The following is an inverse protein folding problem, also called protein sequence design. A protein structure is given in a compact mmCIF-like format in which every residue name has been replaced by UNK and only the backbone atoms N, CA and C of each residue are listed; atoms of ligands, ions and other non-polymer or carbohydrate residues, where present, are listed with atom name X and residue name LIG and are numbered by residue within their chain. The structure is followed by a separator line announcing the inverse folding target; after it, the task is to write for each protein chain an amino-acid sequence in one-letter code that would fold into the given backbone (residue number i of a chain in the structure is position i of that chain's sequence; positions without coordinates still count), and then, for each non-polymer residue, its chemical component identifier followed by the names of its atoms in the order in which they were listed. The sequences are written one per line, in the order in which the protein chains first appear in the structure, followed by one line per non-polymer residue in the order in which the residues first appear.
data_IF_809089010990
#
_entry.id   IF_809089010990
#
_cell.length_a   1.000
_cell.length_b   1.000
_cell.length_c   1.000
_cell.angle_alpha   90.00
_cell.angle_beta   90.00
_cell.angle_gamma   90.00
#
_symmetry.space_group_name_H-M   'P 1'
#
loop_
_entity.id
_entity.type
_entity.pdbx_description
1 polymer ?
#
# COMPACT_ATOMS: atom_id res chain seq x y z
N UNK A 1 6.56 -64.52 -22.73
CA UNK A 1 6.58 -66.21 -22.91
C UNK A 1 7.73 -66.08 -22.04
N UNK A 2 7.96 -67.36 -20.93
CA UNK A 2 8.92 -66.88 -20.44
C UNK A 2 9.99 -68.04 -21.29
N UNK A 3 11.18 -69.17 -21.19
CA UNK A 3 11.82 -69.98 -21.71
C UNK A 3 11.18 -70.85 -21.94
N UNK A 4 10.65 -71.40 -20.95
CA UNK A 4 9.69 -72.94 -21.60
C UNK A 4 8.35 -72.93 -21.85
N UNK A 5 8.35 -71.37 -22.40
CA UNK A 5 6.87 -71.19 -23.30
C UNK A 5 5.25 -70.60 -22.97
N UNK A 6 5.75 -70.10 -21.46
CA UNK A 6 4.65 -69.50 -20.80
C UNK A 6 4.21 -68.69 -20.93
N UNK A 7 3.02 -68.09 -20.73
CA UNK A 7 2.19 -66.40 -21.25
C UNK A 7 2.49 -65.63 -19.84
N UNK A 8 2.95 -64.59 -19.95
CA UNK A 8 2.90 -63.74 -18.59
C UNK A 8 1.21 -62.93 -19.06
N UNK A 9 0.57 -63.66 -17.13
CA UNK A 9 -0.33 -62.92 -16.65
C UNK A 9 -0.28 -61.52 -17.74
N UNK A 10 -2.02 -61.23 -17.88
CA UNK A 10 -2.19 -60.21 -17.93
C UNK A 10 -2.78 -59.17 -16.75
N UNK A 11 -2.77 -59.57 -15.81
CA UNK A 11 -3.39 -58.96 -14.50
C UNK A 11 -2.07 -59.25 -13.39
N UNK A 12 -0.87 -58.84 -13.85
CA UNK A 12 0.11 -58.72 -12.81
C UNK A 12 -0.15 -57.20 -11.47
N UNK A 13 0.55 -57.91 -10.76
CA UNK A 13 0.76 -57.28 -9.09
C UNK A 13 1.79 -56.29 -9.11
N UNK A 14 2.34 -55.66 -8.56
CA UNK A 14 3.77 -54.19 -8.76
C UNK A 14 4.32 -54.39 -9.67
N UNK A 15 3.94 -53.74 -11.11
CA UNK A 15 3.53 -53.91 -12.29
C UNK A 15 3.58 -52.38 -12.67
N UNK A 16 3.66 -50.84 -11.48
CA UNK A 16 2.94 -49.77 -11.42
C UNK A 16 4.35 -49.47 -10.59
N UNK A 17 4.77 -47.93 -10.82
CA UNK A 17 5.22 -47.31 -9.78
C UNK A 17 4.93 -45.55 -9.70
N UNK A 18 4.58 -45.10 -8.44
CA UNK A 18 4.90 -43.96 -8.70
C UNK A 18 5.64 -42.84 -9.06
N UNK A 19 5.52 -41.75 -9.81
CA UNK A 19 6.61 -40.77 -10.23
C UNK A 19 6.89 -40.00 -8.87
N UNK A 20 8.13 -39.94 -8.44
CA UNK A 20 8.54 -38.96 -7.43
C UNK A 20 8.36 -37.57 -7.67
N UNK A 21 7.54 -36.72 -6.52
CA UNK A 21 7.32 -35.45 -6.85
C UNK A 21 8.65 -34.84 -6.79
N UNK A 22 8.68 -33.55 -7.91
CA UNK A 22 9.68 -32.79 -8.29
C UNK A 22 9.38 -31.29 -8.15
N UNK A 23 7.92 -31.05 -8.23
CA UNK A 23 7.69 -29.85 -8.26
C UNK A 23 8.47 -29.14 -7.32
N UNK A 24 8.68 -27.87 -7.31
CA UNK A 24 9.37 -27.09 -6.02
C UNK A 24 8.08 -26.17 -5.65
N UNK A 25 7.47 -26.09 -4.13
CA UNK A 25 6.24 -25.14 -3.79
C UNK A 25 6.68 -23.49 -4.10
N UNK A 26 5.56 -23.04 -4.90
CA UNK A 26 5.21 -21.69 -5.22
C UNK A 26 4.24 -21.25 -4.19
N UNK A 27 4.44 -19.42 -4.36
CA UNK A 27 3.36 -18.85 -3.89
C UNK A 27 1.82 -18.07 -5.18
N UNK A 28 1.23 -19.05 -4.72
CA UNK A 28 -0.19 -19.37 -5.48
C UNK A 28 -0.63 -17.87 -4.97
N UNK A 29 -0.81 -17.06 -3.92
CA UNK A 29 -1.69 -15.72 -4.18
C UNK A 29 -0.81 -14.91 -2.73
N UNK A 30 -1.24 -13.78 -2.98
CA UNK A 30 -0.15 -12.48 -1.85
C UNK A 30 -1.94 -11.82 -1.94
N UNK A 31 -2.08 -11.31 -0.44
CA UNK A 31 -3.12 -10.53 -0.04
C UNK A 31 -2.65 -9.78 1.09
N UNK A 32 -2.55 -8.67 0.84
CA UNK A 32 -1.76 -7.34 1.81
C UNK A 32 -3.03 -7.00 2.40
N UNK A 33 -2.91 -7.12 3.79
CA UNK A 33 -3.72 -6.28 5.03
C UNK A 33 -4.08 -4.62 4.41
N UNK A 34 -5.70 -4.22 4.47
CA UNK A 34 -5.28 -2.91 4.44
C UNK A 34 -5.05 -1.56 4.82
N UNK A 35 -4.32 -2.01 6.38
CA UNK A 35 -3.29 -1.37 7.35
C UNK A 35 -1.95 -1.32 7.19
N UNK A 36 -1.21 -2.01 5.96
CA UNK A 36 -0.25 -2.54 5.72
C UNK A 36 0.60 -3.40 6.79
N UNK A 37 0.22 -3.73 7.78
CA UNK A 37 0.52 -4.68 9.20
C UNK A 37 0.73 -5.76 8.46
N UNK A 38 0.08 -6.84 7.79
CA UNK A 38 0.50 -8.37 7.45
C UNK A 38 0.16 -8.32 5.75
N UNK A 39 1.25 -9.50 5.16
CA UNK A 39 0.81 -9.91 4.09
C UNK A 39 0.14 -11.65 4.57
N UNK A 40 -0.98 -12.30 3.90
CA UNK A 40 -1.06 -13.56 3.96
C UNK A 40 0.05 -13.96 2.49
N UNK A 41 0.80 -15.12 2.63
CA UNK A 41 1.28 -15.93 1.41
C UNK A 41 0.74 -17.34 1.53
N UNK A 42 -0.25 -17.57 0.47
CA UNK A 42 -0.28 -18.94 0.02
C UNK A 42 0.51 -19.67 -0.46
N UNK A 43 0.39 -20.77 -0.26
CA UNK A 43 1.87 -21.90 -0.87
C UNK A 43 1.09 -22.93 -1.91
N UNK A 44 1.45 -23.39 -3.14
CA UNK A 44 0.89 -24.54 -3.66
C UNK A 44 0.70 -25.49 -3.22
N UNK A 45 0.84 -26.34 -2.03
CA UNK A 45 1.23 -27.02 -1.32
C UNK A 45 1.37 -26.61 0.60
N UNK A 46 1.58 -27.81 1.02
CA UNK A 46 2.06 -27.99 2.24
C UNK A 46 3.59 -27.18 2.29
N UNK A 47 4.36 -26.49 3.02
CA UNK A 47 5.74 -26.08 3.48
C UNK A 47 6.38 -26.34 4.88
N UNK A 48 7.42 -26.88 4.98
CA UNK A 48 8.16 -26.92 5.71
C UNK A 48 9.19 -26.61 6.08
N UNK A 49 10.22 -26.70 7.45
CA UNK A 49 11.86 -25.70 7.28
C UNK A 49 12.59 -26.33 7.12
N UNK A 50 12.23 -28.10 7.02
CA UNK A 50 13.24 -29.02 6.93
C UNK A 50 12.58 -29.94 5.93
N UNK A 51 14.06 -30.36 4.91
CA UNK A 51 13.72 -31.12 3.74
C UNK A 51 13.10 -32.85 3.70
N UNK A 52 12.83 -33.32 4.83
CA UNK A 52 12.59 -34.11 5.74
C UNK A 52 10.77 -34.18 5.54
N UNK A 53 10.15 -33.20 5.44
CA UNK A 53 8.83 -32.70 5.62
C UNK A 53 8.52 -32.26 6.92
N UNK A 54 9.46 -31.97 8.05
CA UNK A 54 9.16 -31.76 9.47
C UNK A 54 9.41 -30.31 9.56
N UNK A 55 9.01 -29.76 10.66
CA UNK A 55 9.61 -28.19 10.99
C UNK A 55 8.53 -27.49 10.64
N UNK A 56 8.24 -26.47 11.61
CA UNK A 56 7.49 -25.33 11.11
C UNK A 56 8.28 -23.92 10.84
N UNK A 57 8.20 -23.33 9.53
CA UNK A 57 8.14 -22.20 9.31
C UNK A 57 8.49 -20.88 10.72
N UNK A 58 9.51 -19.95 10.31
CA UNK A 58 10.13 -18.94 11.25
C UNK A 58 9.87 -17.97 10.69
N UNK A 59 10.17 -16.40 11.24
CA UNK A 59 10.64 -15.42 10.58
C UNK A 59 11.62 -15.75 9.58
N UNK A 60 12.73 -16.51 9.60
CA UNK A 60 14.25 -16.35 9.27
C UNK A 60 13.93 -17.21 7.89
N UNK A 61 12.78 -17.87 7.56
CA UNK A 61 12.36 -18.54 6.57
C UNK A 61 11.86 -17.62 5.00
N UNK A 62 11.71 -16.56 5.27
CA UNK A 62 10.96 -15.01 4.30
C UNK A 62 12.24 -14.05 4.88
N UNK A 63 12.11 -13.36 3.77
CA UNK A 63 13.21 -12.38 2.92
C UNK A 63 11.97 -11.02 2.87
N UNK A 64 12.13 -9.68 3.28
CA UNK A 64 11.38 -8.65 2.73
C UNK A 64 12.06 -7.99 2.03
N UNK A 65 12.23 -7.18 1.08
CA UNK A 65 12.41 -5.99 0.42
C UNK A 65 11.28 -4.74 -0.02
N UNK A 66 11.47 -3.74 0.31
CA UNK A 66 10.42 -2.55 0.46
C UNK A 66 11.41 -1.61 -1.03
N UNK A 67 10.89 -1.05 -1.92
CA UNK A 67 11.19 -0.41 -3.32
C UNK A 67 10.65 0.70 -2.75
N UNK A 68 10.53 2.14 -2.99
CA UNK A 68 10.34 3.25 -3.11
C UNK A 68 10.57 4.56 -2.34
N UNK A 69 9.51 5.42 -1.95
CA UNK A 69 9.71 6.53 -1.11
C UNK A 69 8.51 6.88 -0.10
N UNK A 70 8.57 7.14 0.47
CA UNK A 70 7.70 7.65 1.80
C UNK A 70 7.94 6.57 3.14
N UNK A 71 7.55 5.21 3.29
CA UNK A 71 7.90 3.63 4.32
C UNK A 71 9.41 3.33 4.03
N UNK A 72 9.93 2.46 4.92
CA UNK A 72 10.91 1.68 4.73
C UNK A 72 10.38 0.44 5.78
N UNK A 73 10.81 -0.73 5.39
CA UNK A 73 11.26 -1.64 6.29
C UNK A 73 12.05 -1.42 7.74
N UNK A 74 11.32 -1.75 9.00
CA UNK A 74 12.24 -1.77 9.93
C UNK A 74 12.96 -3.17 10.10
N UNK A 75 12.97 -4.36 9.18
CA UNK A 75 13.58 -4.95 9.40
C UNK A 75 12.98 -5.75 8.20
N UNK A 76 14.12 -6.81 7.62
CA UNK A 76 13.93 -7.19 6.45
C UNK A 76 13.61 -8.78 6.74
N UNK A 77 13.20 -9.75 7.61
CA UNK A 77 12.20 -10.18 8.05
C UNK A 77 10.93 -9.99 8.11
N UNK A 78 9.57 -11.16 8.30
CA UNK A 78 8.45 -10.99 9.41
C UNK A 78 8.93 -10.40 10.41
N UNK A 79 7.95 -9.71 11.03
CA UNK A 79 7.96 -9.80 12.48
C UNK A 79 7.19 -10.32 13.22
N UNK A 80 6.53 -11.30 12.92
CA UNK A 80 5.27 -12.49 13.31
C UNK A 80 5.33 -13.26 11.73
N UNK A 81 5.02 -14.49 12.36
CA UNK A 81 4.58 -15.29 11.62
C UNK A 81 3.54 -16.74 11.70
N UNK A 82 2.53 -16.61 10.98
CA UNK A 82 0.96 -17.58 11.43
C UNK A 82 0.97 -18.23 10.59
N UNK A 83 0.91 -20.03 11.07
CA UNK A 83 -0.04 -20.64 9.88
C UNK A 83 -1.27 -20.94 10.15
N UNK A 84 -1.71 -21.25 8.94
CA UNK A 84 -3.31 -21.78 9.24
C UNK A 84 -3.40 -21.93 7.65
N UNK A 85 -3.34 -24.08 7.46
CA UNK A 85 -3.24 -24.88 6.65
C UNK A 85 -1.79 -24.22 5.65
N UNK A 86 -2.07 -24.23 4.21
CA UNK A 86 -1.33 -23.69 3.50
C UNK A 86 -0.60 -22.42 3.16
N UNK A 87 -1.62 -21.46 4.27
CA UNK A 87 -1.40 -19.83 4.56
C UNK A 87 -0.74 -19.55 5.41
N UNK A 88 0.12 -18.57 4.86
CA UNK A 88 1.44 -18.15 5.79
C UNK A 88 0.79 -16.14 6.14
N UNK A 89 0.84 -15.82 7.34
CA UNK A 89 0.35 -14.83 7.49
C UNK A 89 1.79 -13.78 8.28
N UNK A 90 2.46 -13.07 7.54
CA UNK A 90 3.51 -12.57 7.67
C UNK A 90 2.94 -11.04 8.02
N UNK A 91 3.75 -10.82 9.85
CA UNK A 91 4.05 -9.35 9.81
C UNK A 91 5.03 -8.73 9.39
N UNK A 92 4.44 -7.51 8.91
CA UNK A 92 5.10 -6.09 8.21
C UNK A 92 5.42 -4.92 9.03
N UNK A 93 7.09 -4.90 9.75
CA UNK A 93 7.49 -4.22 10.25
C UNK A 93 7.64 -2.71 9.13
N UNK A 94 6.78 -1.39 9.86
CA UNK A 94 7.42 -0.26 8.44
C UNK A 94 7.66 0.58 9.70
N UNK A 95 8.63 1.67 9.48
CA UNK A 95 8.89 2.91 9.50
C UNK A 95 8.11 3.65 8.81
N UNK A 96 7.59 4.79 8.95
CA UNK A 96 7.41 5.97 7.98
C UNK A 96 5.73 5.90 7.85
N UNK A 97 5.31 6.95 7.09
CA UNK A 97 3.86 6.45 6.43
C UNK A 97 3.55 5.95 4.91
N UNK A 98 3.14 5.24 4.69
CA UNK A 98 3.46 4.51 3.09
C UNK A 98 2.78 5.51 2.26
N UNK A 99 2.86 5.66 0.91
CA UNK A 99 2.60 6.72 0.01
C UNK A 99 1.77 5.92 -1.27
N UNK A 100 1.81 4.51 -1.13
CA UNK A 100 1.23 3.64 -2.07
C UNK A 100 2.26 4.01 -3.14
N UNK A 101 3.11 4.23 -3.45
CA UNK A 101 4.38 3.86 -4.34
C UNK A 101 5.11 2.70 -4.12
N UNK A 102 4.97 2.41 -2.57
CA UNK A 102 6.13 0.77 -2.52
C UNK A 102 5.53 0.12 -2.99
N UNK A 103 6.55 -0.79 -3.39
CA UNK A 103 6.77 -1.77 -3.51
C UNK A 103 7.49 -3.21 -2.79
N UNK A 104 6.52 -3.79 -2.26
CA UNK A 104 7.36 -4.69 -1.19
C UNK A 104 7.54 -6.47 -2.03
N UNK A 105 8.52 -6.30 -1.99
CA UNK A 105 8.97 -7.82 -2.71
C UNK A 105 9.25 -9.15 -1.10
N UNK A 106 8.46 -9.90 -1.59
CA UNK A 106 8.86 -11.51 -0.64
C UNK A 106 9.49 -11.92 -1.49
N UNK A 107 10.16 -13.05 -0.62
CA UNK A 107 11.29 -14.32 -0.93
C UNK A 107 11.06 -15.16 0.08
N UNK A 108 11.00 -16.40 -0.48
CA UNK A 108 11.74 -17.53 0.88
C UNK A 108 13.18 -17.25 0.76
N UNK A 109 13.81 -17.33 1.71
CA UNK A 109 14.88 -17.37 2.13
C UNK A 109 15.61 -18.71 1.09
N UNK A 110 16.96 -19.10 0.69
CA UNK A 110 17.50 -19.74 0.47
C UNK A 110 17.87 -21.08 0.89
N UNK A 111 17.56 -21.93 0.50
CA UNK A 111 17.10 -23.34 1.34
C UNK A 111 16.63 -23.33 2.69
N UNK A 112 15.56 -23.04 2.78
CA UNK A 112 15.01 -22.42 4.16
C UNK A 112 13.37 -23.31 4.33
N UNK A 113 12.95 -23.37 2.67
CA UNK A 113 11.06 -23.66 3.11
C UNK A 113 11.43 -25.24 1.72
N UNK A 114 10.87 -26.20 2.37
CA UNK A 114 10.48 -27.32 1.75
C UNK A 114 8.86 -28.09 1.75
N UNK A 115 8.94 -28.26 0.56
CA UNK A 115 7.68 -29.62 0.68
C UNK A 115 7.90 -30.75 1.33
N UNK A 116 7.04 -31.51 1.53
CA UNK A 116 6.64 -33.10 1.96
C UNK A 116 8.39 -34.01 1.24
N UNK A 117 8.65 -33.64 -0.07
CA UNK A 117 9.24 -34.94 -0.57
C UNK A 117 10.52 -34.09 -0.69
N UNK A 118 10.78 -32.44 0.15
CA UNK A 118 11.99 -32.35 0.31
C UNK A 118 12.52 -31.46 -1.01
N UNK A 119 11.74 -30.97 -1.79
CA UNK A 119 11.58 -30.02 -2.75
C UNK A 119 12.02 -28.50 -2.31
N UNK A 120 13.36 -27.81 -2.59
CA UNK A 120 13.02 -26.50 -2.18
C UNK A 120 12.45 -25.14 -2.88
N UNK A 121 11.71 -24.51 -2.10
CA UNK A 121 10.93 -23.07 -2.83
C UNK A 121 12.41 -22.06 -3.26
N UNK A 122 12.12 -22.06 -4.70
CA UNK A 122 13.00 -20.72 -5.44
C UNK A 122 12.81 -19.72 -4.61
N UNK A 123 13.81 -18.84 -4.35
CA UNK A 123 13.93 -17.51 -3.90
C UNK A 123 12.99 -16.84 -4.81
N UNK A 124 13.43 -17.19 -6.14
CA UNK A 124 12.45 -16.26 -7.09
C UNK A 124 11.06 -16.72 -7.56
N UNK A 125 10.56 -16.29 -6.62
CA UNK A 125 8.91 -16.31 -6.86
C UNK A 125 8.31 -15.56 -8.11
N UNK A 126 7.63 -16.20 -8.72
CA UNK A 126 6.71 -15.32 -10.18
C UNK A 126 5.81 -14.31 -9.08
N UNK A 127 4.97 -14.74 -8.15
CA UNK A 127 4.39 -14.35 -7.65
C UNK A 127 4.94 -13.80 -6.34
N UNK A 128 5.36 -12.17 -6.19
CA UNK A 128 6.35 -12.01 -5.16
C UNK A 128 6.32 -10.72 -4.58
N UNK A 129 5.62 -9.67 -5.41
CA UNK A 129 5.30 -8.62 -4.84
C UNK A 129 3.91 -8.10 -4.85
N UNK A 130 3.63 -7.36 -4.14
CA UNK A 130 2.80 -5.77 -3.87
C UNK A 130 2.67 -4.55 -3.19
N UNK A 131 2.35 -3.60 -3.80
CA UNK A 131 1.96 -2.51 -3.52
C UNK A 131 1.50 -1.77 -2.58
N UNK A 132 1.88 -1.27 -1.63
CA UNK A 132 1.71 -0.67 -0.48
C UNK A 132 0.42 0.26 -0.39
N UNK A 133 -0.40 -0.37 0.25
CA UNK A 133 -1.68 1.15 0.46
C UNK A 133 -1.62 2.47 0.61
N UNK A 134 -1.52 3.44 0.48
CA UNK A 134 -1.42 4.76 0.54
C UNK A 134 -2.33 5.32 1.93
N UNK A 135 -1.57 5.70 2.63
CA UNK A 135 -1.94 6.05 4.30
C UNK A 135 -1.61 7.33 4.05
N UNK A 136 -0.80 8.11 3.49
CA UNK A 136 0.23 9.30 3.44
C UNK A 136 -1.35 10.72 3.02
N UNK A 137 -1.68 11.56 4.55
CA UNK A 137 -2.50 12.20 3.77
C UNK A 137 -2.31 13.45 3.14
N UNK A 138 -3.33 13.81 2.09
CA UNK A 138 -2.34 14.80 1.14
C UNK A 138 -2.33 16.02 2.14
N UNK A 139 -1.52 16.68 1.74
CA UNK A 139 -1.16 18.55 2.08
C UNK A 139 -1.44 19.65 1.08
N UNK A 140 -1.16 20.63 2.00
CA UNK A 140 -1.68 21.88 1.21
C UNK A 140 0.20 22.17 0.71
N UNK A 141 0.50 22.08 -0.53
CA UNK A 141 2.36 22.70 -0.69
C UNK A 141 2.48 23.81 -0.29
N UNK A 142 1.94 24.67 -1.40
CA UNK A 142 1.79 26.08 -1.43
C UNK A 142 0.27 26.94 -1.47
N UNK A 143 -0.05 27.86 -1.08
CA UNK A 143 -0.88 29.20 -1.03
C UNK A 143 -0.02 30.14 -1.86
N UNK A 144 -0.75 31.04 -3.18
CA UNK A 144 -0.64 32.11 -4.07
C UNK A 144 -1.47 32.77 -4.13
N UNK A 145 -1.69 34.37 -3.34
CA UNK A 145 -2.20 35.23 -3.79
C UNK A 145 -2.14 35.82 -4.91
N UNK A 146 -3.51 36.13 -5.87
CA UNK A 146 -3.13 37.14 -7.04
C UNK A 146 -2.67 38.08 -6.88
N UNK A 147 -2.33 39.03 -7.64
CA UNK A 147 -1.76 40.37 -7.30
C UNK A 147 -2.63 41.77 -6.68
N UNK A 148 -3.98 41.53 -7.16
CA UNK A 148 -4.93 41.83 -7.11
C UNK A 148 -5.80 41.38 -5.83
N UNK A 149 -5.44 40.48 -4.99
CA UNK A 149 -6.29 39.93 -4.01
C UNK A 149 -7.13 39.51 -4.03
N UNK A 150 -7.77 39.21 -5.21
CA UNK A 150 -9.14 38.98 -5.49
C UNK A 150 -9.21 37.24 -5.47
N UNK A 151 -8.19 36.73 -5.76
CA UNK A 151 -7.85 35.22 -5.95
C UNK A 151 -6.62 34.33 -4.84
N UNK A 152 -6.91 33.11 -4.36
CA UNK A 152 -5.70 32.40 -4.04
C UNK A 152 -5.76 31.08 -4.60
N UNK A 153 -4.61 30.78 -5.08
CA UNK A 153 -4.32 29.64 -6.06
C UNK A 153 -3.40 28.34 -4.89
N UNK A 154 -4.27 27.77 -4.08
CA UNK A 154 -3.72 26.53 -3.48
C UNK A 154 -3.15 25.12 -4.24
N UNK A 155 -2.16 24.87 -3.48
CA UNK A 155 -1.70 23.46 -4.70
C UNK A 155 -1.77 22.39 -3.43
N UNK A 156 -2.21 21.39 -3.61
CA UNK A 156 -2.06 19.60 -2.91
C UNK A 156 -0.54 19.61 -3.43
N UNK A 157 -0.32 17.99 -2.60
CA UNK A 157 0.67 17.72 -2.29
C UNK A 157 0.24 16.48 -3.25
N UNK A 158 -0.74 16.27 -3.85
CA UNK A 158 -1.62 15.07 -5.00
C UNK A 158 -2.80 15.62 -5.45
N UNK A 159 -3.37 14.92 -6.06
CA UNK A 159 -4.76 15.05 -6.47
C UNK A 159 -5.70 14.52 -5.21
N UNK A 160 -6.86 15.36 -5.18
CA UNK A 160 -7.67 15.22 -4.12
C UNK A 160 -9.20 15.16 -4.63
N UNK A 161 -10.00 15.15 -4.04
CA UNK A 161 -11.37 14.69 -3.76
C UNK A 161 -12.43 15.15 -2.32
N UNK A 162 -13.66 15.96 -2.59
CA UNK A 162 -14.86 15.71 -2.02
C UNK A 162 -15.06 14.49 -0.84
N UNK A 163 -14.98 13.19 -2.04
CA UNK A 163 -15.22 11.99 -0.77
C UNK A 163 -14.50 10.77 -0.78
N UNK A 164 -14.08 10.09 0.25
CA UNK A 164 -13.74 9.06 0.38
C UNK A 164 -13.29 8.03 -0.22
N UNK A 165 -14.21 7.85 -1.39
CA UNK A 165 -14.01 7.09 -2.06
C UNK A 165 -13.19 7.46 -3.58
N UNK A 166 -12.39 8.55 -3.45
CA UNK A 166 -11.54 9.15 -5.03
C UNK A 166 -12.96 10.01 -5.72
N UNK A 167 -13.80 10.54 -5.25
CA UNK A 167 -14.90 11.02 -5.72
C UNK A 167 -15.43 12.08 -6.09
N UNK A 168 -15.82 13.08 -6.72
CA UNK A 168 -16.11 14.69 -5.78
C UNK A 168 -15.10 15.72 -6.33
N UNK A 169 -15.57 16.46 -6.73
CA UNK A 169 -15.01 17.72 -6.84
C UNK A 169 -15.38 18.76 -5.76
N UNK A 170 -14.12 19.82 -5.27
CA UNK A 170 -14.42 20.43 -4.35
C UNK A 170 -15.03 21.16 -4.37
N UNK A 171 -16.37 21.75 -3.17
CA UNK A 171 -16.29 23.08 -3.28
C UNK A 171 -15.81 24.45 -2.21
N UNK A 172 -16.50 25.51 -2.36
CA UNK A 172 -15.98 26.35 -1.16
C UNK A 172 -16.17 25.94 -0.03
N UNK A 173 -17.00 25.48 0.39
CA UNK A 173 -17.31 24.69 1.95
C UNK A 173 -16.35 24.19 1.95
N UNK A 174 -15.67 23.16 1.49
CA UNK A 174 -14.55 21.99 2.15
C UNK A 174 -13.13 23.10 2.28
N UNK A 175 -13.08 24.81 2.31
CA UNK A 175 -12.06 25.19 2.32
C UNK A 175 -12.51 25.94 3.61
N UNK A 176 -11.41 26.42 4.69
CA UNK A 176 -12.06 27.85 5.73
C UNK A 176 -10.73 28.39 5.00
N UNK A 177 -11.15 29.43 5.14
CA UNK A 177 -10.12 31.16 5.50
C UNK A 177 -9.89 31.95 6.34
N UNK A 178 -8.39 32.23 7.09
CA UNK A 178 -8.68 33.17 8.02
C UNK A 178 -7.36 34.40 7.48
N UNK A 179 -7.86 35.62 8.29
CA UNK A 179 -6.68 36.62 7.88
C UNK A 179 -6.37 36.50 9.01
N UNK A 180 -4.55 37.14 9.39
CA UNK A 180 -3.96 37.30 10.66
C UNK A 180 -3.27 38.65 10.17
N UNK A 181 -3.11 39.46 11.39
CA UNK A 181 -2.41 40.84 10.91
C UNK A 181 -3.06 41.74 10.15
N UNK A 182 -2.04 42.72 9.65
CA UNK A 182 -3.01 43.99 9.13
C UNK A 182 -4.05 44.49 9.47
N UNK A 183 -5.38 45.08 8.71
CA UNK A 183 -6.42 46.12 8.81
C UNK A 183 -7.78 45.21 7.76
N UNK A 184 -7.09 44.63 6.69
CA UNK A 184 -8.55 44.48 6.01
C UNK A 184 -9.27 43.24 6.49
N UNK A 185 -10.17 42.91 6.34
CA UNK A 185 -10.73 41.37 6.59
C UNK A 185 -11.28 40.45 5.70
N UNK A 186 -11.30 39.08 5.73
CA UNK A 186 -12.40 38.71 5.28
C UNK A 186 -13.49 38.73 5.12
N UNK A 187 -14.59 39.22 4.76
CA UNK A 187 -16.04 39.29 4.78
C UNK A 187 -17.27 37.38 4.78
N UNK A 188 -16.29 36.84 4.56
CA UNK A 188 -16.35 35.21 4.71
C UNK A 188 -15.09 34.52 4.84
N UNK A 189 -15.09 33.44 5.99
CA UNK A 189 -14.02 32.50 6.32
C UNK A 189 -14.49 31.40 4.60
N UNK A 190 -15.42 31.03 4.21
CA UNK A 190 -15.56 30.39 2.58
C UNK A 190 -15.44 31.14 1.82
N UNK A 191 -14.82 30.93 0.91
CA UNK A 191 -14.13 31.25 -0.75
C UNK A 191 -15.81 31.46 -0.81
N UNK A 192 -15.58 32.27 -2.47
CA UNK A 192 -16.68 32.50 -2.80
C UNK A 192 -16.81 31.81 -4.28
N UNK A 193 -15.62 31.25 -4.28
CA UNK A 193 -15.35 30.17 -5.52
C UNK A 193 -14.41 29.21 -5.57
N UNK A 194 -14.64 27.86 -6.12
CA UNK A 194 -12.95 27.07 -6.33
C UNK A 194 -13.19 26.48 -7.81
N UNK A 195 -12.09 26.57 -8.45
CA UNK A 195 -11.94 26.22 -9.95
C UNK A 195 -10.39 24.94 -9.48
N UNK A 196 -10.46 24.08 -10.61
CA UNK A 196 -9.67 22.90 -10.27
C UNK A 196 -8.50 22.91 -11.62
N UNK A 197 -7.51 23.22 -10.98
CA UNK A 197 -6.07 22.87 -12.37
C UNK A 197 -5.58 21.78 -12.23
N UNK A 198 -5.61 20.44 -12.46
CA UNK A 198 -4.59 19.69 -11.60
C UNK A 198 -4.67 19.30 -10.12
N UNK A 199 -3.38 19.44 -9.31
CA UNK A 199 -3.57 19.37 -8.30
C UNK A 199 -3.99 20.80 -7.29
N UNK A 200 -4.20 21.59 -8.12
CA UNK A 200 -4.09 23.46 -8.33
C UNK A 200 -5.66 23.99 -8.18
N UNK A 201 -5.91 24.06 -6.96
CA UNK A 201 -7.84 25.15 -6.86
C UNK A 201 -6.92 26.56 -6.85
N UNK A 202 -7.76 27.14 -7.52
CA UNK A 202 -8.18 28.76 -7.77
C UNK A 202 -8.91 29.13 -6.61
N UNK A 203 -9.01 29.86 -5.12
CA UNK A 203 -10.35 30.05 -4.16
C UNK A 203 -10.81 31.24 -4.56
N UNK A 204 -11.77 31.92 -5.14
CA UNK A 204 -12.07 32.94 -5.16
C UNK A 204 -12.10 33.60 -3.25
N UNK A 205 -11.81 35.33 -3.57
CA UNK A 205 -11.96 35.66 -1.86
C UNK A 205 -12.27 36.98 -2.08
N UNK A 206 -13.59 37.46 -0.94
CA UNK A 206 -14.38 38.23 -0.56
C UNK A 206 -13.49 38.91 0.30
N UNK A 207 -12.77 40.69 0.08
CA UNK A 207 -11.92 41.28 1.58
C UNK A 207 -12.68 42.48 1.28
N UNK A 208 -12.70 42.77 2.32
CA UNK A 208 -13.33 44.20 2.74
C UNK A 208 -11.99 45.27 3.60
N UNK A 209 -11.92 46.59 2.79
CA UNK A 209 -11.11 47.32 2.83
C UNK A 209 -9.61 47.04 2.21
N UNK A 210 -8.64 47.69 2.46
CA UNK A 210 -7.74 47.79 1.39
C UNK A 210 -6.40 47.20 2.08
N UNK A 211 -5.66 45.85 1.61
CA UNK A 211 -4.42 45.24 2.47
C UNK A 211 -3.33 46.34 2.42
N UNK A 212 -3.18 46.17 3.59
CA UNK A 212 -1.50 46.76 4.19
C UNK A 212 0.08 45.99 3.93
N UNK A 213 -0.11 45.18 3.11
CA UNK A 213 0.79 43.77 3.12
C UNK A 213 1.65 43.59 4.64
N UNK A 214 0.18 43.61 5.47
CA UNK A 214 0.96 43.11 6.92
C UNK A 214 -0.03 41.73 7.03
N UNK A 215 -1.33 41.16 6.13
CA UNK A 215 -2.40 40.58 6.30
C UNK A 215 -1.70 39.30 5.68
N UNK A 216 -1.52 38.28 6.81
CA UNK A 216 -1.37 36.92 5.97
C UNK A 216 -2.69 35.96 5.99
N UNK A 217 -3.09 35.40 4.65
CA UNK A 217 -4.21 34.61 4.68
C UNK A 217 -3.09 33.08 4.64
N UNK A 218 -4.56 32.78 5.90
CA UNK A 218 -4.07 31.05 6.12
C UNK A 218 -5.54 30.47 4.90
N UNK A 219 -5.31 29.13 4.48
CA UNK A 219 -6.03 28.56 3.70
C UNK A 219 -6.30 27.10 4.50
N UNK A 220 -6.85 26.33 5.30
CA UNK A 220 -6.87 25.02 5.56
C UNK A 220 -8.01 24.04 5.32
N UNK A 221 -8.30 23.23 4.87
CA UNK A 221 -8.98 22.15 4.83
C UNK A 221 -9.99 21.70 5.92
N UNK A 222 -11.38 22.08 5.49
CA UNK A 222 -12.21 21.77 6.32
C UNK A 222 -12.44 20.13 6.86
N UNK A 223 -12.46 19.96 8.10
CA UNK A 223 -12.39 18.89 8.68
C UNK A 223 -13.70 17.80 8.11
N UNK A 224 -12.66 16.75 7.55
CA UNK A 224 -13.15 15.50 7.05
C UNK A 224 -14.33 16.21 5.66
N UNK A 225 -13.88 16.78 4.84
CA UNK A 225 -14.08 17.25 3.53
C UNK A 225 -13.16 16.97 2.14
N UNK A 226 -11.77 17.00 2.36
CA UNK A 226 -10.93 16.95 1.50
C UNK A 226 -10.42 15.78 1.70
N UNK A 227 -9.76 14.69 0.70
CA UNK A 227 -9.52 13.39 0.66
C UNK A 227 -8.97 13.15 -0.12
N UNK A 228 -7.84 12.11 -0.24
CA UNK A 228 -7.26 11.74 -1.85
C UNK A 228 -7.43 10.65 -2.10
N UNK A 229 -7.08 10.07 -3.16
CA UNK A 229 -7.69 8.64 -4.26
C UNK A 229 -7.68 7.64 -3.08
N UNK A 230 -6.98 7.47 -2.15
CA UNK A 230 -6.99 6.32 -1.02
C UNK A 230 -7.91 6.28 0.29
N UNK A 231 -8.81 7.36 0.18
CA UNK A 231 -9.32 7.71 1.23
C UNK A 231 -8.58 8.72 2.22
N UNK A 232 -7.51 8.79 2.26
CA UNK A 232 -7.03 9.87 3.72
C UNK A 232 -7.69 11.21 3.53
N UNK A 233 -7.41 11.17 4.30
CA UNK A 233 -8.11 12.51 4.73
C UNK A 233 -7.33 13.92 5.24
N UNK A 234 -7.35 15.24 4.03
CA UNK A 234 -6.59 16.04 4.41
C UNK A 234 -6.64 16.89 6.01
N UNK A 235 -5.82 16.80 6.82
CA UNK A 235 -5.59 17.67 7.95
C UNK A 235 -5.90 18.98 8.74
N UNK A 236 -7.21 19.56 8.97
CA UNK A 236 -7.27 21.00 8.84
C UNK A 236 -6.23 21.54 9.52
N UNK A 237 -5.13 21.05 10.81
CA UNK A 237 -4.42 21.74 11.30
C UNK A 237 -2.87 21.74 10.67
N UNK A 238 -3.28 22.15 9.02
CA UNK A 238 -1.54 22.11 8.30
C UNK A 238 -1.27 23.62 8.81
N UNK A 239 0.00 24.18 8.65
CA UNK A 239 0.44 25.35 9.14
C UNK A 239 1.67 25.52 8.39
#
# INVERSE_FOLDING_TARGET
YDAVGNVSVSEQSGNTANLKDKASPIFSALNLANNNGTIAVTFSEPVFSKNDGTGALDSLDFTFSLAGAGATLSQANPTTVAKSGKVYTLGIGLDGTPSGAEVLTISPAADAIFDASGNVAQTNQALKTKTLIDKLAPTISSVVLANDNSTAAVTFSEIVFKASNGTGDLEPEDFELSFSGGRAKLKSATPTSVTKNGTTFTLGLDIQGTGTGKEVLAVVPKESSIYDNAGNVALSTQT
#
